data_IF_784558734768
#
_entry.id   IF_784558734768
#
_cell.length_a   1.000
_cell.length_b   1.000
_cell.length_c   1.000
_cell.angle_alpha   90.00
_cell.angle_beta   90.00
_cell.angle_gamma   90.00
#
_symmetry.space_group_name_H-M   'P 1'
#
loop_
_entity.id
_entity.type
_entity.pdbx_description
1 polymer ?
#
# COMPACT_ATOMS: atom_id res chain seq x y z
N UNK A 1 8.72 -20.51 5.59
CA UNK A 1 8.19 -19.53 5.14
C UNK A 1 8.09 -18.46 6.30
N UNK A 2 9.30 -17.38 5.98
CA UNK A 2 9.35 -16.61 7.19
C UNK A 2 8.16 -15.11 7.05
N UNK A 3 8.16 -14.84 5.56
CA UNK A 3 7.01 -13.71 5.44
C UNK A 3 5.89 -14.00 6.12
N UNK A 4 5.56 -12.72 6.82
CA UNK A 4 3.95 -12.61 7.20
C UNK A 4 3.39 -12.26 6.26
N UNK A 5 2.40 -12.78 5.71
CA UNK A 5 0.99 -12.22 5.01
C UNK A 5 -0.06 -12.28 5.78
N UNK A 6 -0.62 -10.76 4.96
CA UNK A 6 -1.98 -10.49 5.97
C UNK A 6 -2.34 -10.06 4.72
N UNK A 7 -3.88 -10.86 4.95
CA UNK A 7 -4.92 -10.40 3.95
C UNK A 7 -6.10 -10.12 4.51
N UNK A 8 -6.30 -9.25 4.03
CA UNK A 8 -7.82 -8.69 4.39
C UNK A 8 -8.99 -8.47 3.34
N UNK A 9 -9.86 -9.29 3.44
CA UNK A 9 -11.01 -9.59 2.86
C UNK A 9 -11.80 -7.99 2.99
N UNK A 10 -12.51 -6.87 2.19
CA UNK A 10 -13.36 -6.00 2.17
C UNK A 10 -14.23 -6.09 1.78
N UNK A 11 -15.58 -6.02 2.10
CA UNK A 11 -16.69 -6.04 1.57
C UNK A 11 -17.07 -4.57 1.58
N UNK A 12 -17.06 -3.73 -0.01
CA UNK A 12 -17.21 -2.96 0.18
C UNK A 12 -18.25 -2.45 -1.15
N UNK A 13 -18.94 -1.54 -1.22
CA UNK A 13 -19.49 -1.83 -2.21
C UNK A 13 -18.97 -0.16 -3.14
N UNK A 14 -19.08 -0.14 -4.40
CA UNK A 14 -18.29 1.01 -4.97
C UNK A 14 -18.45 2.76 -4.28
N UNK A 15 -19.52 2.80 -3.72
CA UNK A 15 -19.34 4.05 -3.47
C UNK A 15 -18.68 3.87 -2.34
N UNK A 16 -18.80 3.51 -1.57
CA UNK A 16 -17.78 3.63 -0.29
C UNK A 16 -15.97 4.25 -0.22
N UNK A 17 -16.17 5.07 -0.29
CA UNK A 17 -15.14 6.15 -0.44
C UNK A 17 -14.83 6.86 0.57
N UNK A 18 -13.78 7.38 0.91
CA UNK A 18 -13.10 8.50 1.81
C UNK A 18 -13.31 7.90 3.26
N UNK A 19 -14.02 8.27 4.23
CA UNK A 19 -13.45 8.28 5.58
C UNK A 19 -13.44 6.73 5.85
N UNK A 20 -14.15 5.48 5.48
CA UNK A 20 -14.30 4.91 5.64
C UNK A 20 -13.24 3.90 5.29
N UNK A 21 -12.50 4.06 4.18
CA UNK A 21 -11.15 3.77 3.49
C UNK A 21 -10.32 4.14 4.37
N UNK A 22 -10.11 4.98 5.61
CA UNK A 22 -9.08 5.68 6.08
C UNK A 22 -9.09 4.74 7.54
N UNK A 23 -10.66 4.35 7.31
CA UNK A 23 -10.70 3.54 9.02
C UNK A 23 -10.14 2.35 8.56
N UNK A 24 -10.33 1.53 7.16
CA UNK A 24 -10.03 -0.05 7.10
C UNK A 24 -8.68 0.40 6.84
N UNK A 25 -7.93 1.20 6.65
CA UNK A 25 -6.59 1.13 6.61
C UNK A 25 -5.70 1.19 7.39
N UNK A 26 -6.36 1.88 8.40
CA UNK A 26 -6.21 2.40 9.75
C UNK A 26 -5.65 0.83 10.91
N UNK A 27 -7.23 0.14 10.51
CA UNK A 27 -7.28 -1.20 11.56
C UNK A 27 -6.47 -2.30 10.75
N UNK A 28 -6.10 -1.82 9.32
CA UNK A 28 -5.28 -3.43 8.79
C UNK A 28 -3.90 -3.22 9.19
N UNK A 29 -3.52 -1.61 9.42
CA UNK A 29 -2.03 -1.53 9.74
C UNK A 29 -2.01 -1.64 11.67
N UNK A 30 -3.20 -1.11 12.62
CA UNK A 30 -2.68 -2.20 13.58
C UNK A 30 -2.95 -3.52 13.91
N UNK A 31 -3.35 -4.26 13.12
CA UNK A 31 -3.35 -5.71 12.82
C UNK A 31 -1.99 -6.31 12.77
N UNK A 32 -1.17 -5.05 11.95
CA UNK A 32 0.39 -5.37 11.63
C UNK A 32 1.06 -6.03 12.86
N UNK A 33 1.36 -4.69 13.95
CA UNK A 33 1.80 -4.88 14.78
C UNK A 33 3.28 -4.37 14.78
N UNK A 34 3.37 -3.32 13.67
CA UNK A 34 4.56 -2.58 13.29
C UNK A 34 4.83 -1.79 14.59
N UNK A 35 5.75 -1.32 15.34
CA UNK A 35 6.00 -0.16 15.59
C UNK A 35 5.91 1.31 15.01
N UNK A 36 5.05 1.92 15.63
CA UNK A 36 4.86 3.43 14.68
C UNK A 36 6.25 3.91 14.32
N UNK A 37 7.40 4.03 15.45
CA UNK A 37 8.75 4.42 15.18
C UNK A 37 9.52 3.90 14.25
N UNK A 38 9.10 2.68 13.95
CA UNK A 38 10.22 1.41 13.80
C UNK A 38 10.77 2.42 11.84
N UNK A 39 12.11 2.53 11.73
CA UNK A 39 12.33 2.87 10.45
C UNK A 39 12.27 1.96 9.07
N UNK A 40 11.34 2.45 8.66
CA UNK A 40 11.01 1.19 7.15
C UNK A 40 10.70 2.16 5.73
N UNK A 41 11.14 1.05 4.82
CA UNK A 41 10.74 1.41 3.63
C UNK A 41 9.92 0.61 3.20
N UNK A 42 9.16 1.31 2.54
CA UNK A 42 7.34 1.02 1.94
C UNK A 42 7.13 0.83 0.51
N UNK A 43 6.49 -0.08 0.23
CA UNK A 43 5.86 0.21 -0.99
C UNK A 43 4.55 0.42 -1.29
N UNK A 44 3.77 1.18 -1.81
CA UNK A 44 2.17 1.05 -1.84
C UNK A 44 1.70 1.10 -3.32
N UNK A 45 1.41 -0.27 -3.44
CA UNK A 45 1.37 -0.75 -5.15
C UNK A 45 -0.39 -0.52 -5.41
N UNK A 46 -0.37 0.66 -6.63
CA UNK A 46 -1.84 0.36 -6.78
C UNK A 46 -2.40 1.85 -6.01
N UNK A 47 -1.20 2.54 -5.83
CA UNK A 47 -2.08 3.73 -4.74
C UNK A 47 -2.98 4.73 -5.13
N UNK A 48 -3.26 4.82 -6.13
CA UNK A 48 -4.62 5.85 -6.17
C UNK A 48 -3.86 6.87 -5.88
N UNK A 49 -4.81 7.97 -5.88
CA UNK A 49 -4.78 9.27 -5.36
C UNK A 49 -4.11 9.12 -3.74
N UNK A 50 -3.86 8.29 -2.86
CA UNK A 50 -2.52 8.43 -2.18
C UNK A 50 -3.91 8.06 -0.94
N UNK A 51 -4.67 7.82 -0.47
CA UNK A 51 -5.67 7.83 0.27
C UNK A 51 -4.76 6.90 1.72
N UNK A 52 -4.21 5.68 1.28
CA UNK A 52 -3.62 4.16 2.28
C UNK A 52 -2.27 5.09 2.59
N UNK A 53 -2.00 5.31 1.24
CA UNK A 53 -0.29 6.53 1.17
C UNK A 53 -0.34 7.37 2.43
N UNK A 54 -1.39 7.66 2.61
CA UNK A 54 -1.31 9.45 3.70
C UNK A 54 -1.59 8.53 5.14
N UNK A 55 -2.67 7.47 5.39
CA UNK A 55 -2.48 6.90 6.63
C UNK A 55 -0.99 6.24 6.38
N UNK A 56 -0.73 5.30 5.92
CA UNK A 56 0.73 4.89 6.38
C UNK A 56 1.80 6.07 6.85
N UNK A 57 1.93 7.08 5.78
CA UNK A 57 3.05 8.45 6.18
C UNK A 57 2.53 8.85 7.39
N UNK A 58 1.20 9.00 8.15
CA UNK A 58 0.79 9.83 8.89
C UNK A 58 1.23 8.85 10.16
N UNK A 59 0.64 7.41 10.38
CA UNK A 59 1.31 6.47 11.31
C UNK A 59 2.14 5.98 11.52
N UNK A 60 2.95 6.60 10.89
CA UNK A 60 4.61 5.65 10.78
C UNK A 60 5.16 6.84 10.14
N UNK A 61 6.04 7.33 11.37
CA UNK A 61 6.28 8.87 11.16
C UNK A 61 8.11 8.22 10.59
N UNK A 62 8.06 7.24 10.62
CA UNK A 62 10.20 7.06 10.86
C UNK A 62 10.05 6.06 9.45
N UNK A 63 8.90 6.78 8.04
CA UNK A 63 8.70 5.83 6.98
C UNK A 63 9.88 6.70 5.29
N UNK A 64 10.21 5.62 4.99
CA UNK A 64 10.31 6.23 3.55
C UNK A 64 9.27 5.50 2.36
N UNK A 65 8.08 6.22 1.98
CA UNK A 65 7.37 5.15 0.91
C UNK A 65 7.19 5.37 -0.63
N UNK A 66 7.33 4.49 -1.49
CA UNK A 66 7.56 4.32 -2.69
C UNK A 66 5.86 4.11 -3.07
N UNK A 67 5.60 4.91 -4.11
CA UNK A 67 3.99 5.00 -4.28
C UNK A 67 3.84 4.90 -5.31
N UNK A 68 3.05 3.68 -6.31
CA UNK A 68 3.36 3.31 -7.31
C UNK A 68 2.06 3.29 -7.97
N UNK A 69 1.68 3.58 -8.73
CA UNK A 69 0.19 3.60 -9.84
C UNK A 69 0.39 3.72 -11.40
N UNK A 70 -0.28 3.20 -11.98
CA UNK A 70 0.09 3.67 -13.83
C UNK A 70 -0.10 4.78 -14.23
N UNK A 71 -1.20 5.37 -13.17
CA UNK A 71 -1.97 6.95 -13.99
C UNK A 71 -0.94 8.17 -13.03
N UNK A 72 -0.58 9.03 -14.15
CA UNK A 72 0.80 9.81 -13.18
C UNK A 72 -0.99 10.84 -13.03
N UNK A 73 -1.52 10.47 -13.37
CA UNK A 73 -2.90 12.15 -12.38
C UNK A 73 -2.78 11.64 -11.65
N UNK A 74 -3.07 10.39 -10.79
CA UNK A 74 -3.20 9.85 -9.70
C UNK A 74 -2.29 10.38 -8.69
N UNK A 75 -0.86 10.21 -9.40
CA UNK A 75 0.33 10.25 -8.98
C UNK A 75 0.66 11.84 -8.35
N UNK A 76 0.04 12.78 -9.33
CA UNK A 76 0.19 14.42 -9.43
C UNK A 76 -1.11 14.71 -7.82
N UNK A 77 -2.24 14.28 -7.68
CA UNK A 77 -3.16 14.27 -6.84
C UNK A 77 -2.66 14.18 -5.23
N UNK A 78 -1.85 12.78 -5.38
CA UNK A 78 -1.24 12.28 -4.32
C UNK A 78 0.28 13.42 -3.74
N UNK A 79 0.48 14.02 -4.42
CA UNK A 79 1.97 14.78 -4.27
C UNK A 79 0.92 16.09 -3.77
N UNK A 80 0.20 16.63 -4.17
CA UNK A 80 -0.44 17.90 -3.84
C UNK A 80 -0.98 17.28 -2.16
N UNK A 81 -1.77 16.63 -2.03
CA UNK A 81 -2.21 16.04 -0.67
C UNK A 81 -1.26 15.72 0.40
N UNK A 82 -0.44 14.82 -0.13
CA UNK A 82 0.95 14.75 1.02
C UNK A 82 1.74 16.08 1.22
N UNK A 83 1.92 17.11 0.26
CA UNK A 83 2.48 18.47 0.58
C UNK A 83 1.65 19.09 1.58
N UNK A 84 0.09 19.20 1.91
CA UNK A 84 -1.32 19.77 2.86
C UNK A 84 -0.80 18.99 4.18
N UNK A 85 -0.49 17.70 3.88
CA UNK A 85 -0.38 17.22 4.93
C UNK A 85 0.80 16.72 5.83
N UNK A 86 1.78 17.85 4.92
CA UNK A 86 3.31 17.53 5.85
C UNK A 86 3.98 16.49 5.39
N UNK A 87 3.86 15.25 4.90
CA UNK A 87 4.30 14.29 4.62
C UNK A 87 5.39 13.79 3.48
N UNK A 88 5.53 14.89 2.24
CA UNK A 88 5.45 15.20 1.06
C UNK A 88 7.21 14.66 1.07
N UNK A 89 8.07 14.49 2.15
CA UNK A 89 9.09 14.81 2.27
C UNK A 89 9.83 13.29 1.83
N UNK A 90 8.35 12.24 2.58
CA UNK A 90 8.98 10.91 2.71
C UNK A 90 8.26 9.80 1.71
N UNK A 91 7.45 10.50 0.94
CA UNK A 91 7.08 9.66 -0.05
C UNK A 91 7.32 10.21 -1.81
N UNK A 92 7.74 9.39 -2.30
CA UNK A 92 8.23 9.11 -3.66
C UNK A 92 7.20 8.26 -4.68
N UNK A 93 6.63 8.97 -5.76
CA UNK A 93 5.82 8.05 -6.51
C UNK A 93 6.84 7.93 -7.91
N UNK A 94 5.87 7.03 -8.71
CA UNK A 94 6.57 6.06 -9.37
C UNK A 94 4.84 5.83 -10.36
N UNK A 95 5.48 6.05 -11.56
CA UNK A 95 4.31 5.92 -12.62
C UNK A 95 4.56 4.42 -13.68
N UNK A 96 4.36 3.14 -13.08
CA UNK A 96 4.73 2.09 -13.78
C UNK A 96 3.24 1.22 -13.22
N UNK A 97 3.17 -0.41 -14.39
CA UNK A 97 2.71 -0.86 -14.44
C UNK A 97 2.83 -1.80 -12.95
N UNK A 98 2.08 -2.31 -11.80
CA UNK A 98 2.52 -3.10 -11.38
C UNK A 98 2.91 -4.95 -11.40
N UNK A 99 2.67 -4.88 -12.85
CA UNK A 99 3.68 -6.20 -12.86
C UNK A 99 4.84 -5.84 -13.68
N UNK A 100 5.04 -4.90 -13.56
CA UNK A 100 6.84 -4.25 -14.23
C UNK A 100 7.56 -3.37 -13.89
N UNK A 101 7.26 -3.82 -11.92
CA UNK A 101 7.78 -3.16 -10.88
C UNK A 101 9.64 -3.09 -10.92
N UNK A 102 10.12 -1.67 -11.15
CA UNK A 102 11.95 -2.08 -10.99
C UNK A 102 12.72 -1.92 -10.28
N UNK A 103 11.43 -2.87 -8.97
CA UNK A 103 12.15 -2.60 -7.64
C UNK A 103 13.51 -3.79 -7.79
N UNK A 104 14.43 -3.06 -6.62
CA UNK A 104 15.17 -4.57 -6.72
C UNK A 104 14.76 -5.80 -5.61
N UNK A 105 15.40 -6.99 -4.78
CA UNK A 105 15.10 -7.53 -4.29
C UNK A 105 15.38 -7.70 -2.85
N UNK A 106 14.51 -7.70 -1.58
CA UNK A 106 14.82 -7.77 -0.60
C UNK A 106 15.29 -6.08 -0.25
N UNK A 107 14.35 -5.08 -0.80
CA UNK A 107 14.28 -3.50 -0.57
C UNK A 107 13.48 -3.59 0.51
N UNK A 108 12.18 -3.87 0.54
CA UNK A 108 11.08 -3.13 1.70
C UNK A 108 11.13 -3.95 2.76
N UNK A 109 10.46 -3.10 3.92
CA UNK A 109 9.85 -4.23 4.86
C UNK A 109 8.55 -4.16 4.92
N UNK A 110 7.79 -3.32 4.09
CA UNK A 110 6.35 -3.41 4.10
C UNK A 110 5.84 -3.23 2.66
N UNK A 111 5.15 -3.95 2.56
CA UNK A 111 4.57 -3.75 0.66
C UNK A 111 3.22 -4.17 1.27
N UNK A 112 2.41 -2.75 0.80
CA UNK A 112 0.92 -2.25 0.79
C UNK A 112 0.22 -2.60 -0.19
N UNK A 113 -0.68 -2.94 -0.57
CA UNK A 113 -1.86 -2.57 -1.51
C UNK A 113 -3.15 -3.21 -1.32
N UNK A 114 -3.91 -2.16 -1.38
CA UNK A 114 -5.58 -1.47 -1.23
C UNK A 114 -6.45 -1.72 -2.19
N UNK A 115 -7.21 -2.86 -2.46
CA UNK A 115 -8.07 -3.34 -3.57
C UNK A 115 -7.25 -3.37 -5.12
N UNK A 116 -6.09 -3.46 -5.16
CA UNK A 116 -5.48 -3.26 -6.83
C UNK A 116 -5.13 -4.54 -7.18
N UNK A 117 -4.85 -5.37 -6.26
CA UNK A 117 -3.91 -6.44 -6.92
C UNK A 117 -4.83 -7.44 -7.73
N UNK A 118 -5.94 -7.48 -7.54
CA UNK A 118 -7.07 -8.33 -8.68
C UNK A 118 -6.52 -7.91 -10.16
N UNK A 119 -5.74 -6.59 -10.24
CA UNK A 119 -5.53 -6.24 -12.14
C UNK A 119 -4.27 -7.00 -12.37
N UNK A 120 -3.47 -7.81 -11.81
CA UNK A 120 -2.51 -8.71 -12.12
C UNK A 120 -2.41 -9.68 -11.34
N UNK A 121 -3.81 -10.25 -10.86
CA UNK A 121 -4.10 -11.59 -10.09
C UNK A 121 -3.85 -11.72 -8.59
N UNK A 122 -4.26 -12.57 -7.87
CA UNK A 122 -3.57 -12.53 -6.73
C UNK A 122 -2.77 -13.31 -6.59
N UNK A 123 -2.82 -14.63 -6.56
CA UNK A 123 -1.63 -15.00 -7.13
C UNK A 123 -0.39 -14.85 -7.17
N UNK A 124 -0.55 -14.42 -8.36
CA UNK A 124 0.77 -13.50 -9.15
C UNK A 124 1.13 -12.40 -8.12
N UNK A 125 0.46 -11.38 -7.74
CA UNK A 125 0.77 -10.40 -7.14
C UNK A 125 1.69 -11.14 -5.80
N UNK A 126 1.23 -11.62 -5.25
CA UNK A 126 2.01 -12.47 -4.15
C UNK A 126 2.91 -12.68 -4.75
N UNK A 127 3.61 -13.79 -5.39
CA UNK A 127 4.44 -14.21 -5.75
C UNK A 127 5.93 -13.00 -6.18
N UNK A 128 4.93 -12.34 -7.34
CA UNK A 128 6.08 -11.10 -7.62
C UNK A 128 6.16 -10.60 -6.83
N UNK A 129 5.44 -9.54 -5.79
CA UNK A 129 5.98 -8.83 -4.89
C UNK A 129 6.52 -9.10 -3.31
N UNK A 130 6.70 -10.85 -3.45
CA UNK A 130 7.63 -11.29 -2.26
C UNK A 130 8.82 -10.81 -2.50
N UNK A 131 9.71 -11.46 -3.70
CA UNK A 131 10.71 -10.90 -3.76
C UNK A 131 11.43 -9.73 -3.60
N UNK A 132 10.83 -8.83 -3.40
CA UNK A 132 10.87 -7.38 -2.83
C UNK A 132 10.52 -7.16 -1.30
N UNK A 133 10.22 -8.36 -0.87
CA UNK A 133 10.41 -8.03 0.55
C UNK A 133 11.93 -8.30 1.21
N UNK A 134 12.39 -8.02 2.03
CA UNK A 134 13.89 -8.18 3.20
C UNK A 134 12.74 -9.63 4.35
N UNK A 135 14.09 -10.13 4.11
CA UNK A 135 13.67 -11.38 5.61
C UNK A 135 13.15 -10.52 6.92
N UNK A 136 11.68 -11.05 7.02
CA UNK A 136 10.84 -10.91 7.58
C UNK A 136 9.60 -9.43 7.65
N UNK A 137 9.86 -8.88 6.39
CA UNK A 137 8.97 -8.25 5.65
C UNK A 137 7.81 -8.55 5.77
N UNK A 138 6.61 -7.36 5.70
CA UNK A 138 5.65 -8.13 5.90
C UNK A 138 4.60 -7.40 3.99
N UNK A 139 3.70 -8.27 3.70
CA UNK A 139 2.93 -7.93 2.66
C UNK A 139 1.36 -8.20 3.08
N UNK A 140 0.95 -6.74 2.98
CA UNK A 140 -0.33 -6.54 3.17
C UNK A 140 -1.09 -5.93 2.55
N UNK A 141 -2.22 -7.21 1.83
CA UNK A 141 -2.99 -6.87 0.58
C UNK A 141 -4.63 -7.24 1.05
N UNK A 142 -4.95 -6.15 0.19
CA UNK A 142 -6.68 -6.68 0.82
C UNK A 142 -7.25 -6.74 -0.97
N UNK A 143 -8.24 -7.10 -1.12
CA UNK A 143 -9.21 -6.93 -2.08
C UNK A 143 -10.49 -6.64 -1.83
N UNK A 144 -11.34 -5.93 -3.00
CA UNK A 144 -12.55 -5.17 -2.83
C UNK A 144 -13.13 -6.96 -3.42
N UNK A 145 -14.33 -7.28 -2.46
CA UNK A 145 -15.46 -8.21 -3.00
C UNK A 145 -16.88 -7.72 -2.72
N UNK A 146 -17.64 -8.35 -3.74
CA UNK A 146 -18.89 -7.81 -3.81
C UNK A 146 -19.62 -8.40 -3.07
N UNK A 147 -20.44 -8.37 -2.08
CA UNK A 147 -21.68 -9.33 -2.01
C UNK A 147 -23.02 -8.99 -2.30
N UNK A 148 -23.79 -10.02 -2.31
CA UNK A 148 -24.82 -10.22 -3.26
C UNK A 148 -26.60 -10.14 -2.82
N UNK A 149 -26.12 -10.10 -1.37
CA UNK A 149 -26.95 -10.04 -0.26
C UNK A 149 -27.85 -8.67 -0.02
#
# INVERSE_FOLDING_TARGET
MENLQLLIDLHQRAERQGPGSDAVTQKALDMTGIDPSAPLKIADIGCGTGASTLVLAQQLKNTQITAVDFLPEFLQVLQERAQKAGVAERISTLSVSMDELPFQSETYDLIWSEGAIYNIGFEKGIQDWYRYLKTGGLLVVSEITWTTD
#
